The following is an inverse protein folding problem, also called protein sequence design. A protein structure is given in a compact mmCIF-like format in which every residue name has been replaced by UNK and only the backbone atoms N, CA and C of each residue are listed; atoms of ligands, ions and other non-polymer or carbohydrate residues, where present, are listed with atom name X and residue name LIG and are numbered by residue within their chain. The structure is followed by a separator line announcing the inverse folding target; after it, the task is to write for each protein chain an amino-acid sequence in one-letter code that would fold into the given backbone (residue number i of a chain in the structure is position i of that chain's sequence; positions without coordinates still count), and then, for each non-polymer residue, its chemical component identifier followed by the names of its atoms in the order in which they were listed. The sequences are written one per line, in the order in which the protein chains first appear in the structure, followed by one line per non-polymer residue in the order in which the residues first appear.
data_IF_751624766091
#
_entry.id   IF_751624766091
#
_cell.length_a   1.000
_cell.length_b   1.000
_cell.length_c   1.000
_cell.angle_alpha   90.00
_cell.angle_beta   90.00
_cell.angle_gamma   90.00
#
_symmetry.space_group_name_H-M   'P 1'
#
loop_
_entity.id
_entity.type
_entity.pdbx_description
1 polymer ?
#
# COMPACT_ATOMS: atom_id res chain seq x y z
N UNK A 1 -23.05 -14.12 1.33
CA UNK A 1 -22.01 -13.83 1.69
C UNK A 1 -21.16 -14.07 0.20
N UNK A 2 -20.97 -12.70 -0.38
CA UNK A 2 -19.89 -12.86 -1.90
C UNK A 2 -18.38 -13.39 -1.25
N UNK A 3 -18.29 -14.59 -1.78
CA UNK A 3 -17.44 -15.34 -1.62
C UNK A 3 -16.38 -14.95 -1.98
N UNK A 4 -15.42 -13.67 -1.31
CA UNK A 4 -14.51 -13.02 -2.07
C UNK A 4 -13.55 -14.38 -2.16
N UNK A 5 -12.72 -14.49 -3.43
CA UNK A 5 -11.58 -15.25 -3.41
C UNK A 5 -10.77 -14.04 -3.22
N UNK A 6 -9.97 -14.34 -2.00
CA UNK A 6 -8.75 -14.17 -1.15
C UNK A 6 -7.13 -13.87 -1.85
N UNK A 7 -7.38 -13.45 -3.04
CA UNK A 7 -5.87 -13.55 -3.74
C UNK A 7 -5.53 -12.36 -3.56
N UNK A 8 -5.23 -11.32 -4.44
CA UNK A 8 -4.70 -9.79 -3.92
C UNK A 8 -5.52 -9.33 -2.61
N UNK A 9 -6.42 -9.08 -2.54
CA UNK A 9 -7.15 -8.60 -1.54
C UNK A 9 -6.57 -9.11 -0.28
N UNK A 10 -5.82 -10.19 -0.34
CA UNK A 10 -5.29 -10.92 1.61
C UNK A 10 -4.39 -9.77 1.63
N UNK A 11 -3.35 -8.96 0.93
CA UNK A 11 -2.38 -7.81 1.09
C UNK A 11 -3.35 -7.04 2.06
N UNK A 12 -3.87 -6.03 1.42
CA UNK A 12 -5.49 -5.18 2.16
C UNK A 12 -5.28 -5.01 3.28
N UNK A 13 -5.98 -7.11 3.13
CA UNK A 13 -6.35 -7.42 4.99
C UNK A 13 -5.80 -7.77 5.50
N UNK A 14 -4.36 -8.23 5.12
CA UNK A 14 -3.29 -8.18 6.05
C UNK A 14 -3.04 -6.97 7.01
N UNK A 15 -2.32 -5.81 5.92
CA UNK A 15 -2.64 -4.01 6.56
C UNK A 15 -3.47 -3.54 7.34
N UNK A 16 -4.59 -3.91 7.06
CA UNK A 16 -6.19 -3.54 8.16
C UNK A 16 -5.33 -3.82 9.24
N UNK A 17 -5.70 -5.35 9.54
CA UNK A 17 -4.99 -6.45 10.82
C UNK A 17 -4.47 -6.02 11.48
N UNK A 18 -2.92 -5.73 10.63
CA UNK A 18 -2.19 -5.08 11.43
C UNK A 18 -2.01 -3.96 12.45
N UNK A 19 -2.59 -3.06 11.16
CA UNK A 19 -2.81 -1.95 11.64
C UNK A 19 -3.57 -1.47 12.74
N UNK A 20 -4.85 -2.58 12.60
CA UNK A 20 -6.02 -2.40 14.00
C UNK A 20 -5.02 -3.16 15.17
N UNK A 21 -4.09 -3.90 15.17
CA UNK A 21 -3.43 -4.40 16.25
C UNK A 21 -2.87 -3.70 16.91
N UNK A 22 -2.10 -2.71 15.82
CA UNK A 22 -0.63 -1.73 16.64
C UNK A 22 -1.70 -0.90 16.90
N UNK A 23 -2.54 -0.08 16.41
CA UNK A 23 -3.29 0.87 17.63
C UNK A 23 -4.07 0.39 18.80
N UNK A 24 -4.69 -0.32 18.84
CA UNK A 24 -5.04 -1.48 19.92
C UNK A 24 -4.06 -1.79 20.94
N UNK A 25 -2.72 -0.91 20.50
CA UNK A 25 -1.51 -1.20 21.21
C UNK A 25 -0.83 -2.66 21.45
N UNK A 26 -1.05 -3.95 20.66
CA UNK A 26 -0.17 -4.84 20.51
C UNK A 26 1.03 -4.72 20.43
N UNK A 27 2.02 -5.34 20.73
CA UNK A 27 3.04 -5.31 20.24
C UNK A 27 3.67 -6.50 19.90
N UNK A 28 2.63 -7.53 19.54
CA UNK A 28 3.27 -8.75 18.51
C UNK A 28 2.00 -9.37 18.37
N UNK A 29 1.91 -9.51 16.77
CA UNK A 29 0.55 -10.19 16.54
C UNK A 29 1.05 -11.76 15.77
N UNK A 30 -0.17 -12.74 16.00
CA UNK A 30 1.04 -14.06 14.67
C UNK A 30 -0.80 -14.25 14.30
N UNK A 31 -0.08 -14.89 12.81
CA UNK A 31 -1.32 -15.30 12.18
C UNK A 31 -0.75 -16.79 11.86
N UNK A 32 -2.23 -17.54 12.19
CA UNK A 32 -1.94 -18.82 12.05
C UNK A 32 -3.32 -19.24 11.05
N UNK A 33 -2.58 -19.30 9.63
CA UNK A 33 -3.90 -19.92 9.10
C UNK A 33 -3.72 -21.46 8.99
N UNK A 34 -4.41 -22.29 9.13
CA UNK A 34 -4.76 -23.92 9.10
C UNK A 34 -6.08 -23.91 7.88
N UNK A 35 -5.36 -24.44 6.73
CA UNK A 35 -5.86 -24.85 5.89
C UNK A 35 -7.31 -25.60 6.06
N UNK A 36 -8.88 -25.50 5.99
CA UNK A 36 -9.23 -26.48 6.29
C UNK A 36 -10.20 -26.73 4.85
N UNK A 37 -10.06 -25.45 3.58
CA UNK A 37 -10.39 -25.40 2.46
C UNK A 37 -10.11 -24.72 1.58
N UNK A 38 -10.02 -23.64 1.73
CA UNK A 38 -9.14 -22.46 1.03
C UNK A 38 -9.30 -21.45 2.07
N UNK A 39 -8.52 -20.83 2.87
CA UNK A 39 -8.16 -19.51 3.19
C UNK A 39 -6.32 -19.12 3.18
N UNK A 40 -5.97 -18.35 2.86
CA UNK A 40 -4.61 -17.38 3.03
C UNK A 40 -3.22 -18.26 2.75
N UNK A 41 -3.32 -19.15 1.44
CA UNK A 41 -1.60 -19.30 1.41
C UNK A 41 -0.72 -18.47 1.86
N UNK A 42 0.42 -18.46 2.02
CA UNK A 42 1.15 -17.28 2.49
C UNK A 42 2.19 -18.43 2.02
N UNK A 43 2.79 -19.54 1.62
CA UNK A 43 3.99 -19.74 1.10
C UNK A 43 3.48 -21.66 0.56
N UNK A 44 4.08 -21.87 -0.49
CA UNK A 44 4.05 -23.21 -1.15
C UNK A 44 5.32 -24.04 -1.83
N UNK A 45 5.30 -25.18 -1.24
CA UNK A 45 6.60 -25.95 -1.85
C UNK A 45 6.21 -27.07 -2.59
N UNK A 46 6.84 -27.31 -3.90
CA UNK A 46 6.66 -28.07 -4.89
C UNK A 46 7.98 -28.66 -5.44
N UNK A 47 8.65 -29.91 -5.53
CA UNK A 47 9.72 -30.14 -6.68
C UNK A 47 10.95 -29.58 -5.93
N UNK A 48 11.20 -29.17 -4.88
CA UNK A 48 12.34 -28.12 -4.32
C UNK A 48 12.30 -26.81 -4.86
N UNK A 49 10.94 -26.15 -5.38
CA UNK A 49 10.76 -24.88 -5.33
C UNK A 49 9.89 -24.07 -4.60
N UNK A 50 10.18 -22.63 -4.34
CA UNK A 50 9.47 -22.46 -2.96
C UNK A 50 8.66 -20.98 -4.02
N UNK A 51 7.43 -20.72 -3.43
CA UNK A 51 6.42 -19.70 -3.81
C UNK A 51 5.69 -18.96 -2.92
N UNK A 52 6.03 -17.76 -2.91
CA UNK A 52 5.33 -16.80 -1.85
C UNK A 52 4.50 -16.27 -2.17
N UNK A 53 3.16 -16.47 -1.90
CA UNK A 53 2.13 -15.82 -2.36
C UNK A 53 2.21 -14.21 -1.81
N UNK A 54 1.15 -13.24 -2.60
CA UNK A 54 1.25 -11.95 -2.63
C UNK A 54 1.22 -12.14 -0.97
N UNK A 55 0.02 -12.25 -0.07
CA UNK A 55 0.11 -12.24 1.22
C UNK A 55 0.94 -12.58 2.16
N UNK A 56 2.34 -12.89 1.80
CA UNK A 56 3.82 -13.36 2.44
C UNK A 56 4.78 -12.47 2.32
N UNK A 57 4.27 -12.33 0.70
CA UNK A 57 5.49 -10.41 0.66
C UNK A 57 5.23 -9.58 1.15
N UNK A 58 3.52 -9.54 1.69
CA UNK A 58 3.19 -7.93 2.06
C UNK A 58 3.69 -8.48 3.23
N UNK A 59 3.43 -9.47 4.54
CA UNK A 59 3.90 -9.64 5.72
C UNK A 59 5.51 -9.61 5.08
N UNK A 60 6.35 -9.85 4.88
CA UNK A 60 7.68 -9.88 4.22
C UNK A 60 8.25 -7.99 4.06
N UNK A 61 7.12 -7.45 4.21
CA UNK A 61 7.37 -5.84 3.48
C UNK A 61 6.80 -5.25 4.82
N UNK A 62 6.17 -5.85 5.33
CA UNK A 62 5.60 -5.14 6.48
C UNK A 62 6.73 -5.70 7.86
N UNK A 63 7.18 -6.39 7.85
CA UNK A 63 8.55 -6.90 8.88
C UNK A 63 9.73 -6.03 8.97
N UNK A 64 10.34 -5.88 7.29
CA UNK A 64 11.53 -5.35 6.70
C UNK A 64 11.04 -3.94 7.69
N UNK A 65 9.79 -3.15 6.98
CA UNK A 65 9.55 -1.59 7.24
C UNK A 65 9.12 -1.18 8.50
N UNK A 66 8.30 -1.55 8.96
CA UNK A 66 7.68 -0.90 10.62
C UNK A 66 8.57 -1.27 11.79
N UNK A 67 9.35 -2.05 11.93
CA UNK A 67 10.22 -2.24 13.21
C UNK A 67 11.04 -1.02 13.58
N UNK A 68 10.47 -0.54 15.22
CA UNK A 68 10.63 0.36 16.11
C UNK A 68 9.98 1.77 15.62
N UNK A 69 8.88 1.37 14.64
CA UNK A 69 7.74 2.78 14.30
C UNK A 69 6.44 1.98 15.39
N UNK A 70 5.63 3.30 15.31
CA UNK A 70 4.17 3.36 15.26
C UNK A 70 3.49 3.35 14.64
N UNK A 71 2.32 2.55 14.63
CA UNK A 71 1.63 2.92 13.41
C UNK A 71 0.39 4.10 13.84
N UNK A 72 0.38 5.65 12.69
CA UNK A 72 -0.29 6.38 12.96
C UNK A 72 -1.96 5.95 12.53
N UNK A 73 -2.57 6.92 13.38
CA UNK A 73 -4.13 6.64 13.14
C UNK A 73 -4.42 6.11 11.48
N UNK A 74 -5.36 5.25 11.24
CA UNK A 74 -6.22 5.29 10.43
C UNK A 74 -7.70 6.54 10.67
N UNK A 75 -7.99 7.02 9.75
CA UNK A 75 -9.00 7.60 10.45
C UNK A 75 -10.59 7.05 10.02
N UNK A 76 -10.48 6.05 9.36
CA UNK A 76 -11.42 5.05 8.89
C UNK A 76 -10.97 3.10 8.53
N UNK A 77 -12.04 2.50 8.83
CA UNK A 77 -11.65 1.12 8.01
C UNK A 77 -11.47 0.77 7.09
N UNK A 78 -10.91 -0.27 6.56
CA UNK A 78 -11.08 -0.90 5.06
C UNK A 78 -12.03 -0.65 4.47
N UNK A 79 -12.20 0.15 3.18
CA UNK A 79 -12.96 -0.02 2.29
C UNK A 79 -12.53 -0.59 1.30
N UNK A 80 -12.88 -1.80 1.19
CA UNK A 80 -12.90 -2.11 -0.53
C UNK A 80 -13.34 -0.92 -2.29
N UNK A 81 -14.52 -0.60 -1.48
CA UNK A 81 -14.87 0.35 -2.60
C UNK A 81 -14.35 2.01 -2.40
N UNK A 82 -13.21 2.41 -1.58
CA UNK A 82 -12.41 2.71 -1.83
C UNK A 82 -10.96 2.98 -2.68
N UNK A 83 -11.09 4.29 -3.27
CA UNK A 83 -10.20 3.85 -4.82
C UNK A 83 -9.04 3.55 -3.86
N UNK A 84 -8.08 3.75 -2.45
CA UNK A 84 -7.00 4.26 -2.16
C UNK A 84 -7.20 4.29 -0.64
N UNK A 85 -6.58 3.02 0.38
CA UNK A 85 -6.30 2.77 1.46
C UNK A 85 -5.17 3.60 1.81
N UNK A 86 -4.71 3.93 2.94
CA UNK A 86 -3.34 4.57 3.24
C UNK A 86 -3.40 3.98 4.46
N UNK A 87 -2.14 3.74 5.23
CA UNK A 87 -1.40 2.77 6.59
C UNK A 87 -0.11 3.78 6.74
N UNK A 88 0.16 4.37 7.74
CA UNK A 88 1.32 5.01 8.20
C UNK A 88 1.65 4.69 9.37
N UNK A 89 3.38 4.20 9.13
CA UNK A 89 3.90 3.70 10.21
C UNK A 89 5.20 5.24 10.50
N UNK A 90 5.66 5.51 11.84
CA UNK A 90 6.58 6.65 11.68
C UNK A 90 7.37 6.10 12.89
N UNK A 91 8.62 6.99 13.08
CA UNK A 91 9.53 7.35 14.19
C UNK A 91 10.29 8.11 13.93
N UNK A 92 11.34 8.43 14.62
CA UNK A 92 12.10 9.59 14.53
C UNK A 92 13.01 9.53 13.35
N UNK A 93 13.27 8.58 12.70
CA UNK A 93 13.82 8.50 11.91
C UNK A 93 13.37 8.00 10.31
N UNK A 94 12.35 7.55 10.28
CA UNK A 94 11.55 7.34 8.97
C UNK A 94 9.79 7.37 9.16
N UNK A 95 8.98 7.44 7.80
CA UNK A 95 8.02 7.57 7.43
C UNK A 95 7.69 6.69 6.76
N UNK A 96 7.26 5.29 6.93
CA UNK A 96 6.70 4.42 6.45
C UNK A 96 4.96 4.52 5.80
N UNK A 97 4.82 4.59 4.21
CA UNK A 97 3.07 4.38 4.37
C UNK A 97 3.17 3.03 2.74
N UNK A 98 2.03 2.60 3.50
CA UNK A 98 1.17 1.97 2.33
C UNK A 98 0.19 2.42 1.59
N UNK A 99 -0.01 2.03 0.17
CA UNK A 99 -1.26 2.57 -0.68
C UNK A 99 -1.44 1.20 -0.70
N UNK A 100 -2.87 1.09 -0.69
CA UNK A 100 -3.73 -0.32 -0.95
C UNK A 100 -4.71 0.10 -1.95
N UNK A 101 -4.82 -0.40 -3.10
CA UNK A 101 -5.78 -0.22 -3.88
C UNK A 101 -7.47 -0.70 -3.75
N UNK A 102 -8.51 0.01 -3.78
CA UNK A 102 -9.62 -1.09 -4.05
C UNK A 102 -9.81 -1.92 -4.53
N UNK A 103 -10.79 -2.30 -5.39
CA UNK A 103 -11.73 -3.17 -6.53
C UNK A 103 -11.15 -2.54 -7.78
N UNK A 104 -11.12 -1.27 -7.84
CA UNK A 104 -10.87 -0.51 -9.14
C UNK A 104 -9.47 -0.07 -8.99
N UNK A 105 -8.69 -0.28 -10.02
CA UNK A 105 -7.38 0.24 -10.25
C UNK A 105 -7.43 2.02 -9.80
N UNK A 106 -6.79 2.70 -9.00
CA UNK A 106 -6.99 4.18 -9.00
C UNK A 106 -6.35 5.25 -9.80
N UNK A 107 -5.58 4.79 -10.75
CA UNK A 107 -4.31 5.14 -11.91
C UNK A 107 -3.58 6.38 -11.17
N UNK A 108 -2.75 7.41 -10.93
CA UNK A 108 -1.96 8.15 -10.65
C UNK A 108 -2.71 8.75 -8.83
N UNK A 109 -1.60 8.48 -8.13
CA UNK A 109 -2.03 9.02 -6.63
C UNK A 109 -0.91 9.82 -6.43
N UNK A 110 -1.08 11.25 -5.91
CA UNK A 110 -0.61 11.97 -5.28
C UNK A 110 -0.78 11.92 -3.98
N UNK A 111 0.47 12.27 -2.94
CA UNK A 111 0.63 12.54 -1.77
C UNK A 111 1.57 13.97 -1.34
N UNK A 112 0.54 14.60 -1.19
CA UNK A 112 1.32 15.84 -0.48
C UNK A 112 1.83 15.91 1.17
N UNK A 113 2.75 16.06 1.54
CA UNK A 113 3.30 15.65 2.92
C UNK A 113 3.88 16.89 3.63
N UNK A 114 3.81 17.62 4.67
CA UNK A 114 4.35 18.79 5.63
C UNK A 114 5.38 18.04 5.47
N UNK A 115 6.75 19.17 5.03
CA UNK A 115 8.16 19.39 5.43
C UNK A 115 8.80 18.42 4.12
N UNK A 116 7.90 17.73 2.97
CA UNK A 116 8.56 17.35 1.69
C UNK A 116 9.76 18.32 1.52
N UNK A 117 10.45 17.48 1.28
CA UNK A 117 11.86 17.94 1.46
C UNK A 117 12.70 18.85 2.36
N UNK A 118 12.07 18.37 3.28
CA UNK A 118 12.93 19.36 4.47
C UNK A 118 12.90 18.36 5.28
N UNK A 119 11.61 18.06 5.98
CA UNK A 119 12.09 16.89 7.13
C UNK A 119 12.58 14.96 6.20
N UNK A 120 11.42 15.34 5.08
CA UNK A 120 11.57 14.15 4.24
C UNK A 120 12.68 14.71 3.54
N UNK A 121 13.67 13.71 3.60
CA UNK A 121 14.87 13.99 2.27
C UNK A 121 15.17 12.89 1.14
N UNK A 122 14.53 11.87 1.41
CA UNK A 122 14.75 10.71 1.05
C UNK A 122 13.21 9.58 0.72
N UNK A 123 12.74 9.12 -0.36
CA UNK A 123 11.59 8.23 -0.29
C UNK A 123 12.25 7.06 -1.47
N UNK A 124 11.78 5.93 -1.02
CA UNK A 124 12.24 4.94 -1.55
C UNK A 124 10.33 4.53 -1.88
N UNK A 125 10.31 3.82 -2.88
CA UNK A 125 9.05 3.16 -3.56
C UNK A 125 9.27 2.05 -4.20
N UNK A 126 8.43 1.17 -3.43
CA UNK A 126 8.48 -0.62 -3.86
C UNK A 126 6.59 -0.88 -4.44
N UNK A 127 6.35 -1.66 -5.11
CA UNK A 127 5.51 -1.87 -5.78
C UNK A 127 5.24 -3.50 -5.46
N UNK A 128 3.85 -4.39 -4.60
CA UNK A 128 3.39 -5.58 -4.21
C UNK A 128 2.24 -5.59 -5.57
N UNK A 129 2.84 -6.20 -6.20
CA UNK A 129 1.26 -7.09 -7.28
C UNK A 129 1.01 -8.74 -7.16
N UNK A 130 0.04 -9.24 -7.45
CA UNK A 130 0.34 -10.98 -7.53
C UNK A 130 -0.13 -11.28 -8.80
N UNK A 131 0.42 -12.11 -9.37
CA UNK A 131 0.83 -12.82 -10.46
C UNK A 131 0.17 -14.10 -10.31
N UNK A 132 -0.99 -14.81 -10.99
CA UNK A 132 -1.39 -16.08 -11.45
C UNK A 132 -0.23 -16.97 -12.52
N UNK A 133 0.53 -17.06 -11.87
CA UNK A 133 1.49 -18.45 -13.10
C UNK A 133 0.31 -19.31 -13.95
N UNK A 134 0.29 -18.78 -15.12
CA UNK A 134 -0.16 -20.09 -16.15
C UNK A 134 -0.32 -21.08 -16.39
N UNK A 135 0.23 -22.00 -15.69
CA UNK A 135 0.37 -23.11 -14.80
C UNK A 135 0.10 -23.59 -13.76
N UNK A 136 -0.54 -22.85 -13.13
CA UNK A 136 -0.98 -22.80 -11.41
C UNK A 136 -1.69 -24.08 -11.41
N UNK A 137 -2.31 -24.79 -12.19
CA UNK A 137 -2.95 -26.36 -11.85
C UNK A 137 -1.67 -27.16 -11.60
N UNK A 138 -1.13 -27.28 -12.35
CA UNK A 138 -0.14 -28.11 -12.82
C UNK A 138 1.06 -27.78 -11.83
N UNK A 139 1.33 -26.26 -11.23
CA UNK A 139 1.77 -26.16 -9.65
C UNK A 139 1.73 -26.29 -8.66
N UNK A 140 0.23 -26.81 -8.23
CA UNK A 140 -0.45 -26.35 -7.19
C UNK A 140 -0.85 -27.89 -6.89
N UNK A 141 -0.90 -28.70 -8.09
CA UNK A 141 -1.73 -29.72 -8.13
C UNK A 141 -3.10 -29.75 -8.30
N UNK A 142 -3.89 -28.89 -8.93
CA UNK A 142 -5.64 -28.64 -8.99
C UNK A 142 -5.67 -28.80 -10.18
N UNK A 143 -7.01 -30.24 -9.95
CA UNK A 143 -7.86 -31.22 -11.55
C UNK A 143 -8.43 -29.54 -12.23
N UNK A 144 -7.56 -29.79 -13.28
CA UNK A 144 -8.57 -29.33 -14.29
C UNK A 144 -10.10 -29.40 -14.18
N UNK A 145 -10.69 -28.88 -14.54
CA UNK A 145 -12.36 -29.02 -14.98
C UNK A 145 -12.68 -28.16 -16.04
N UNK A 146 -12.50 -29.11 -17.53
CA UNK A 146 -12.70 -28.04 -18.68
C UNK A 146 -14.03 -27.31 -18.65
N UNK A 147 -15.55 -27.88 -17.76
CA UNK A 147 -16.74 -27.64 -17.93
C UNK A 147 -17.18 -26.50 -17.06
N UNK A 148 -15.82 -25.75 -16.38
CA UNK A 148 -15.96 -24.83 -15.22
C UNK A 148 -15.04 -23.44 -15.37
N UNK A 149 -15.47 -22.35 -15.38
CA UNK A 149 -14.54 -21.28 -15.64
C UNK A 149 -13.94 -21.18 -14.71
N UNK A 150 -12.80 -21.61 -14.01
CA UNK A 150 -11.75 -21.64 -13.05
C UNK A 150 -11.58 -20.39 -12.86
N UNK A 151 -11.26 -19.39 -13.40
CA UNK A 151 -10.73 -18.06 -13.59
C UNK A 151 -10.22 -17.04 -11.98
N UNK A 152 -11.85 -16.82 -11.47
CA UNK A 152 -11.73 -16.63 -9.75
C UNK A 152 -10.89 -17.43 -8.59
N UNK A 153 -11.05 -19.14 -9.67
CA UNK A 153 -10.54 -20.25 -8.53
C UNK A 153 -8.40 -19.59 -8.64
N UNK A 154 -8.02 -19.51 -9.95
CA UNK A 154 -7.39 -18.90 -10.44
C UNK A 154 -6.50 -17.83 -9.74
N UNK A 155 -6.82 -16.69 -9.26
CA UNK A 155 -6.70 -15.60 -8.55
C UNK A 155 -6.12 -16.08 -6.78
N UNK A 156 -6.65 -16.92 -6.50
CA UNK A 156 -6.56 -17.31 -5.08
C UNK A 156 -5.33 -17.89 -5.19
N UNK A 157 -4.17 -18.49 -5.91
CA UNK A 157 -2.82 -18.52 -6.59
C UNK A 157 -2.12 -17.62 -6.67
N UNK A 158 -2.31 -16.27 -7.08
CA UNK A 158 -1.96 -15.47 -7.18
C UNK A 158 -0.15 -14.94 -6.25
N UNK A 159 1.00 -15.46 -6.86
CA UNK A 159 2.02 -15.42 -6.27
C UNK A 159 2.50 -13.67 -6.23
N UNK A 160 3.42 -13.54 -4.92
CA UNK A 160 3.33 -12.12 -4.70
C UNK A 160 4.87 -11.68 -5.50
N UNK A 161 4.93 -10.53 -6.35
CA UNK A 161 6.09 -9.78 -7.22
C UNK A 161 5.89 -8.65 -6.67
N UNK A 162 7.25 -8.10 -6.44
CA UNK A 162 7.77 -7.02 -6.00
C UNK A 162 8.69 -6.24 -6.70
N UNK A 163 8.39 -4.78 -6.99
CA UNK A 163 8.94 -4.00 -7.79
C UNK A 163 9.70 -2.49 -7.48
N UNK A 164 10.85 -2.58 -7.53
CA UNK A 164 11.45 -0.72 -7.37
C UNK A 164 10.43 -0.29 -8.53
N UNK A 165 9.92 0.83 -8.35
CA UNK A 165 9.54 1.83 -8.59
C UNK A 165 10.14 3.24 -8.25
N UNK A 166 10.43 4.22 -9.33
CA UNK A 166 10.81 5.11 -8.58
C UNK A 166 9.21 6.24 -9.51
N UNK A 167 9.47 7.24 -8.05
CA UNK A 167 8.05 8.02 -8.00
C UNK A 167 8.29 8.89 -8.90
N UNK A 168 6.92 9.36 -9.01
CA UNK A 168 6.93 10.93 -9.78
C UNK A 168 7.01 12.12 -8.77
N UNK A 169 8.36 13.13 -9.08
CA UNK A 169 8.32 14.39 -8.17
C UNK A 169 7.88 15.52 -9.04
N UNK A 170 6.38 16.25 -8.45
CA UNK A 170 5.74 17.19 -9.27
C UNK A 170 5.46 17.87 -8.47
N UNK A 171 5.48 19.52 -8.73
CA UNK A 171 5.05 20.68 -7.49
C UNK A 171 4.74 20.19 -5.58
N UNK A 172 6.14 20.11 -5.53
CA UNK A 172 5.87 19.22 -4.38
C UNK A 172 5.39 18.23 -3.35
N UNK A 173 4.84 17.48 -4.43
CA UNK A 173 4.05 15.95 -4.02
C UNK A 173 4.61 15.02 -4.51
N UNK A 174 4.42 13.80 -4.23
CA UNK A 174 5.23 12.83 -4.80
C UNK A 174 3.96 11.92 -5.17
N UNK A 175 4.34 11.69 -6.29
CA UNK A 175 3.43 10.85 -7.45
C UNK A 175 3.74 9.61 -7.78
N UNK A 176 2.79 8.37 -7.62
CA UNK A 176 2.75 6.99 -8.00
C UNK A 176 1.67 6.40 -8.80
N UNK A 177 1.96 5.70 -9.64
CA UNK A 177 0.87 5.06 -10.73
C UNK A 177 0.28 3.70 -9.85
N UNK A 178 -1.01 3.76 -9.74
CA UNK A 178 -1.34 2.30 -9.20
C UNK A 178 -2.77 1.82 -10.12
N UNK A 179 -2.03 1.43 -11.33
CA UNK A 179 -2.76 0.72 -12.04
C UNK A 179 -3.21 -0.47 -12.49
N UNK A 180 -3.25 -1.47 -11.08
CA UNK A 180 -3.98 -2.51 -11.16
C UNK A 180 -4.76 -3.09 -9.81
N UNK A 181 -6.13 -3.53 -9.81
CA UNK A 181 -6.94 -3.38 -8.41
C UNK A 181 -6.08 -4.34 -7.47
N UNK A 182 -6.30 -4.18 -6.20
CA UNK A 182 -5.57 -4.62 -4.72
C UNK A 182 -4.03 -4.46 -4.66
N UNK A 183 -3.63 -3.94 -6.05
CA UNK A 183 -2.17 -3.96 -5.99
C UNK A 183 -1.43 -2.74 -4.32
N UNK A 184 -0.34 -3.07 -4.00
CA UNK A 184 0.01 -2.04 -2.58
C UNK A 184 1.29 -1.43 -3.03
N UNK A 185 1.52 -0.17 -2.96
CA UNK A 185 2.55 0.49 -2.86
C UNK A 185 3.15 0.96 -1.41
N UNK A 186 4.45 0.72 -1.69
CA UNK A 186 4.81 1.36 0.00
C UNK A 186 5.92 2.37 -0.42
N UNK A 187 5.87 3.44 0.23
CA UNK A 187 6.32 4.16 0.42
C UNK A 187 7.39 4.67 1.53
N UNK A 188 8.82 4.56 1.49
CA UNK A 188 9.93 4.72 2.42
C UNK A 188 10.45 5.62 2.23
N UNK A 189 10.24 6.87 3.88
CA UNK A 189 10.93 8.29 3.98
C UNK A 189 11.40 8.53 4.92
N UNK A 190 12.75 8.67 4.11
CA UNK A 190 14.00 9.07 5.43
C UNK A 190 13.80 10.48 6.07
N UNK A 191 14.04 10.70 7.48
CA UNK A 191 14.31 11.97 8.10
C UNK A 191 15.71 12.24 8.45
N UNK A 192 16.66 11.58 8.37
CA UNK A 192 17.71 11.04 8.92
C UNK A 192 18.47 10.20 7.65
N UNK A 193 19.62 10.50 8.48
CA UNK A 193 20.66 9.31 8.06
C UNK A 193 20.95 7.74 7.74
N UNK A 194 20.43 8.00 9.24
CA UNK A 194 20.20 6.33 9.99
C UNK A 194 19.12 5.65 9.42
N UNK A 195 17.60 6.74 9.41
CA UNK A 195 16.77 6.24 8.47
C UNK A 195 17.10 5.86 7.39
N UNK A 196 17.29 6.69 6.39
CA UNK A 196 18.11 6.01 4.95
C UNK A 196 19.08 4.81 4.86
N UNK A 197 19.67 4.70 5.98
CA UNK A 197 21.16 3.70 5.94
C UNK A 197 19.97 2.21 5.73
N UNK A 198 18.90 2.71 7.32
CA UNK A 198 18.10 1.69 7.07
C UNK A 198 17.09 0.98 6.07
N UNK A 199 16.71 2.17 5.82
CA UNK A 199 15.74 1.59 4.43
C UNK A 199 16.46 1.26 3.70
N UNK A 200 17.39 2.06 2.95
CA UNK A 200 18.32 1.25 1.82
C UNK A 200 18.93 -0.35 1.80
N UNK A 201 18.77 -0.74 3.49
CA UNK A 201 19.54 -2.14 3.56
C UNK A 201 18.44 -3.51 3.11
N UNK A 202 17.02 -2.87 3.06
CA UNK A 202 15.81 -3.77 2.76
C UNK A 202 15.25 -3.88 1.65
N UNK A 203 14.92 -2.01 1.19
CA UNK A 203 14.64 -1.83 -0.10
C UNK A 203 14.91 -1.56 -1.21
N UNK A 204 13.95 -2.22 -2.35
CA UNK A 204 14.78 -3.01 -3.96
C UNK A 204 14.64 -1.50 -4.28
N UNK A 205 15.97 -1.07 -5.42
CA UNK A 205 15.97 -0.01 -6.29
C UNK A 205 16.98 0.90 -5.40
N UNK A 206 17.05 2.53 -5.81
CA UNK A 206 17.58 3.25 -5.62
C UNK A 206 16.22 4.53 -4.89
N UNK A 207 17.02 5.63 -4.00
CA UNK A 207 16.74 6.40 -2.98
C UNK A 207 15.74 7.67 -4.56
N UNK A 208 14.79 8.10 -3.93
CA UNK A 208 14.39 9.54 -4.96
C UNK A 208 14.62 10.57 -4.17
N UNK A 209 15.35 11.55 -4.40
CA UNK A 209 16.03 12.65 -3.75
C UNK A 209 15.18 13.80 -3.94
N UNK A 210 14.34 14.04 -2.83
CA UNK A 210 12.77 14.61 -1.72
C UNK A 210 13.85 16.48 -1.97
N UNK A 211 14.81 16.75 -1.90
CA UNK A 211 15.45 18.23 -1.00
C UNK A 211 15.16 18.84 -2.57
N UNK A 212 15.05 18.50 -3.91
CA UNK A 212 14.58 19.14 -5.37
C UNK A 212 13.13 19.99 -4.67
N UNK A 213 12.31 19.38 -4.19
CA UNK A 213 11.00 19.75 -3.63
C UNK A 213 11.17 21.52 -2.45
N UNK A 214 12.37 21.48 -2.05
CA UNK A 214 12.84 22.71 -1.13
C UNK A 214 12.32 23.76 -1.81
N UNK A 215 11.41 24.72 -1.68
CA UNK A 215 11.26 25.52 -2.08
C UNK A 215 10.36 26.08 -2.98
N UNK A 216 9.40 24.90 -3.60
CA UNK A 216 8.17 24.70 -4.09
C UNK A 216 6.95 25.67 -3.27
N UNK A 217 6.52 26.49 -3.57
CA UNK A 217 5.25 27.19 -2.52
C UNK A 217 4.13 25.77 -2.23
N UNK A 218 3.54 25.62 -1.03
CA UNK A 218 2.44 24.72 -1.16
C UNK A 218 1.21 25.30 -2.11
N UNK A 219 1.32 24.44 -3.16
CA UNK A 219 0.38 25.14 -4.44
C UNK A 219 -0.48 23.49 -4.31
N UNK A 220 -1.77 23.44 -4.44
CA UNK A 220 -2.31 21.94 -4.10
C UNK A 220 -1.82 20.83 -5.39
N UNK A 221 -1.10 20.26 -5.60
CA UNK A 221 -0.70 19.41 -6.90
C UNK A 221 -1.44 19.30 -8.13
N UNK A 222 -0.79 19.66 -8.97
CA UNK A 222 -1.13 19.22 -10.21
C UNK A 222 -1.97 18.04 -10.77
N UNK A 223 -2.07 16.99 -9.49
CA UNK A 223 -3.02 15.58 -9.29
C UNK A 223 -4.69 16.51 -9.17
N UNK A 224 -4.48 17.72 -8.85
CA UNK A 224 -5.85 18.00 -8.52
C UNK A 224 -6.36 18.19 -10.39
N UNK A 225 -7.80 17.14 -10.40
CA UNK A 225 -8.63 17.82 -11.59
C UNK A 225 -8.41 18.82 -12.31
N UNK A 226 -8.08 19.40 -13.67
CA UNK A 226 -8.58 20.10 -14.00
C UNK A 226 -9.72 20.87 -14.24
N UNK A 227 -9.47 22.32 -13.58
CA UNK A 227 -10.23 22.66 -13.04
C UNK A 227 -11.48 23.06 -14.29
N UNK A 228 -12.74 22.07 -13.97
CA UNK A 228 -13.89 22.12 -14.14
C UNK A 228 -14.50 23.92 -14.32
N UNK A 229 -14.47 23.81 -16.24
CA UNK A 229 -15.19 25.78 -15.10
C UNK A 229 -16.52 25.44 -15.19
N UNK A 230 -16.75 25.68 -13.60
CA UNK A 230 -18.12 26.02 -12.95
C UNK A 230 -19.50 26.16 -14.31
N UNK A 231 -19.81 24.60 -14.14
CA UNK A 231 -21.10 24.44 -14.41
C UNK A 231 -21.59 23.43 -12.94
N UNK A 232 -22.24 24.17 -12.10
CA UNK A 232 -23.04 24.20 -11.04
C UNK A 232 -23.67 22.20 -11.21
N UNK A 233 -22.85 21.53 -11.00
CA UNK A 233 -23.43 20.70 -9.91
C UNK A 233 -22.73 20.20 -9.23
N UNK A 234 -23.50 19.74 -7.81
CA UNK A 234 -22.92 19.09 -6.32
C UNK A 234 -22.48 17.95 -6.80
N UNK A 235 -21.34 17.52 -6.97
CA UNK A 235 -20.28 16.35 -6.40
C UNK A 235 -18.61 16.49 -7.02
N UNK A 236 -18.08 17.58 -6.06
CA UNK A 236 -16.84 17.55 -6.31
C UNK A 236 -16.11 16.55 -5.27
N UNK A 237 -16.25 15.28 -5.74
CA UNK A 237 -14.93 14.12 -4.54
C UNK A 237 -13.95 14.36 -4.61
N UNK A 238 -13.36 15.43 -4.52
CA UNK A 238 -12.24 15.70 -3.44
C UNK A 238 -12.53 15.06 -2.19
N UNK A 239 -11.63 13.87 -1.81
CA UNK A 239 -12.14 13.27 -0.95
C UNK A 239 -10.47 13.70 0.17
N UNK A 240 -10.91 14.98 0.75
CA UNK A 240 -10.26 15.71 2.01
C UNK A 240 -10.02 14.57 3.35
N UNK A 241 -9.10 14.03 3.34
CA UNK A 241 -8.87 13.52 4.65
C UNK A 241 -7.76 13.83 5.49
N UNK A 242 -9.44 14.86 6.64
CA UNK A 242 -8.97 15.90 7.92
C UNK A 242 -9.69 15.90 8.68
N UNK A 243 -9.82 15.49 9.80
CA UNK A 243 -9.62 16.09 11.18
C UNK A 243 -10.46 15.10 12.30
N UNK A 244 -10.07 14.75 12.99
CA UNK A 244 -10.34 14.80 14.44
C UNK A 244 -9.86 15.64 15.49
N UNK A 245 -10.20 16.91 15.71
CA UNK A 245 -9.63 17.60 16.74
C UNK A 245 -10.83 17.08 18.18
N UNK A 246 -9.91 16.58 18.96
CA UNK A 246 -10.43 16.11 20.16
C UNK A 246 -9.51 15.73 21.13
N UNK A 247 -9.28 17.16 21.59
CA UNK A 247 -8.01 17.37 23.17
C UNK A 247 -7.57 16.09 23.62
N UNK A 248 -6.35 15.75 23.23
CA UNK A 248 -5.46 14.79 23.97
C UNK A 248 -3.89 14.48 23.31
N UNK A 249 -2.78 15.41 23.21
CA UNK A 249 -1.50 15.52 23.25
C UNK A 249 -1.20 14.56 21.85
N UNK A 250 -2.24 13.77 20.80
CA UNK A 250 -1.15 13.09 19.86
C UNK A 250 -1.33 14.33 18.48
N UNK A 251 -0.22 14.36 17.73
CA UNK A 251 -0.55 14.92 16.36
C UNK A 251 -1.37 13.97 15.66
N UNK A 252 -2.28 14.38 15.48
CA UNK A 252 -3.02 13.95 13.65
C UNK A 252 -2.49 14.41 12.73
N UNK A 253 -2.09 13.06 11.57
CA UNK A 253 -1.62 13.19 10.55
C UNK A 253 -2.90 13.30 9.65
N UNK A 254 -2.52 14.87 8.61
CA UNK A 254 -3.09 15.49 7.56
C UNK A 254 -2.51 15.07 6.14
N UNK A 255 -3.42 14.57 5.76
CA UNK A 255 -2.46 14.33 4.38
C UNK A 255 -3.53 14.48 3.10
N UNK A 256 -3.32 14.96 2.17
CA UNK A 256 -4.29 15.40 0.54
C UNK A 256 -3.78 14.13 -0.41
N UNK A 257 -4.82 13.70 -0.58
CA UNK A 257 -4.72 12.26 -1.61
C UNK A 257 -5.31 12.96 -2.53
N UNK A 258 -4.76 12.87 -3.89
CA UNK A 258 -5.58 13.68 -5.08
C UNK A 258 -5.70 12.07 -6.07
N UNK A 259 -6.79 12.11 -7.34
CA UNK A 259 -6.86 10.86 -7.95
C UNK A 259 -7.41 11.84 -9.49
N UNK A 260 -6.84 10.79 -10.53
CA UNK A 260 -6.64 11.30 -12.03
C UNK A 260 -7.50 10.08 -12.52
N UNK A 261 -8.79 10.24 -12.79
CA UNK A 261 -9.77 9.33 -13.80
C UNK A 261 -9.88 9.94 -15.28
#
# INVERSE_FOLDING_TARGET
LDEAAYGQEHAAYILESFSSYAEAGADAASLYGVDLIHPGRVSWQEGGEGYDFVGAEMLEMLYESVGGTHALASDTAYDPDAPVTTYGFENDDKLVLFLAAGDTAPGHVCLDLEGMGLTYTQVWAERLTGETPEDWQAIFGVPDNPDVDETPEAETYAVGVRDAITPDLSQGAVGVDLGSPHEVIRLSFAKTAEGAAEIASWSEGSATDLSVLDGFPSVLPTCALPEEEDDNDENSDAAMIAEAVGSGGGMGLLFLLFFLV
#
